data_IF_966505382933
#
_entry.id   IF_966505382933
#
_cell.length_a   1.000
_cell.length_b   1.000
_cell.length_c   1.000
_cell.angle_alpha   90.00
_cell.angle_beta   90.00
_cell.angle_gamma   90.00
#
_symmetry.space_group_name_H-M   'P 1'
#
loop_
_entity.id
_entity.type
_entity.pdbx_description
1 polymer ?
#
# COMPACT_ATOMS: atom_id res chain seq x y z
N UNK A 1 8.30 2.69 13.43
CA UNK A 1 9.06 2.99 12.58
C UNK A 1 9.53 1.62 12.06
N UNK A 2 9.76 0.61 13.46
CA UNK A 2 9.48 -1.06 13.02
C UNK A 2 7.94 -1.48 12.33
N UNK A 3 7.22 -1.60 12.77
CA UNK A 3 6.47 -1.50 12.74
C UNK A 3 5.56 -1.29 10.87
N UNK A 4 6.02 0.41 10.09
CA UNK A 4 5.92 0.65 8.97
C UNK A 4 6.89 -0.46 8.06
N UNK A 5 7.83 -0.44 8.56
CA UNK A 5 8.44 -1.70 7.25
C UNK A 5 8.19 -2.75 7.38
N UNK A 6 7.31 -3.32 8.42
CA UNK A 6 6.45 -4.35 8.37
C UNK A 6 5.69 -4.41 7.41
N UNK A 7 4.56 -3.66 7.25
CA UNK A 7 3.23 -3.77 6.41
C UNK A 7 3.95 -3.42 4.83
N UNK A 8 4.92 -2.36 4.82
CA UNK A 8 5.29 -2.55 3.65
C UNK A 8 6.00 -3.48 2.97
N UNK A 9 6.60 -4.67 3.64
CA UNK A 9 7.01 -6.14 3.38
C UNK A 9 5.95 -6.83 3.32
N UNK A 10 4.62 -6.61 3.85
CA UNK A 10 3.48 -7.18 3.66
C UNK A 10 2.56 -7.11 2.26
N UNK A 11 2.78 -5.63 2.29
CA UNK A 11 2.34 -5.28 0.42
C UNK A 11 3.12 -5.89 -0.42
N UNK A 12 4.49 -5.90 -0.35
CA UNK A 12 5.28 -6.53 -1.11
C UNK A 12 5.28 -8.07 -1.40
N UNK A 13 4.50 -8.57 -0.83
CA UNK A 13 4.43 -10.10 -0.64
C UNK A 13 3.44 -10.07 -1.70
N UNK A 14 2.23 -9.14 -1.02
CA UNK A 14 0.60 -9.20 -1.96
C UNK A 14 0.41 -9.10 -3.03
N UNK A 15 1.39 -8.08 -3.26
CA UNK A 15 1.68 -7.67 -4.85
C UNK A 15 2.96 -8.50 -5.68
N UNK A 16 3.16 -9.24 -5.24
CA UNK A 16 4.30 -10.14 -5.69
C UNK A 16 3.16 -11.52 -5.92
N UNK A 17 2.19 -11.82 -5.17
CA UNK A 17 1.28 -13.31 -5.12
C UNK A 17 0.23 -12.86 -6.15
N UNK A 18 -0.01 -11.46 -6.75
CA UNK A 18 -0.71 -10.96 -7.68
C UNK A 18 -0.39 -10.81 -9.47
N UNK A 19 1.10 -10.26 -9.35
CA UNK A 19 1.85 -10.50 -10.13
C UNK A 19 2.55 -12.09 -10.93
N UNK A 20 3.36 -12.49 -9.94
CA UNK A 20 4.08 -13.61 -10.30
C UNK A 20 3.61 -15.02 -10.02
N UNK A 21 2.58 -15.10 -8.74
CA UNK A 21 2.15 -16.51 -8.13
C UNK A 21 2.53 -16.53 -6.75
N UNK A 22 2.33 -18.00 -6.40
CA UNK A 22 3.04 -18.37 -4.95
C UNK A 22 4.07 -17.91 -4.69
N UNK A 23 4.29 -17.42 -3.82
CA UNK A 23 5.75 -17.15 -3.12
C UNK A 23 6.27 -18.51 -2.23
N UNK A 24 5.68 -19.29 -1.88
CA UNK A 24 6.32 -20.81 -1.28
C UNK A 24 4.92 -21.88 -2.59
N UNK A 25 6.04 -23.04 -2.07
CA UNK A 25 5.38 -24.03 -3.27
C UNK A 25 4.29 -24.87 -2.23
N UNK A 26 4.35 -24.66 -1.56
CA UNK A 26 3.29 -25.14 -0.06
C UNK A 26 2.02 -24.82 0.15
N UNK A 27 2.04 -23.45 -0.44
CA UNK A 27 0.59 -22.53 -0.19
C UNK A 27 -0.57 -22.94 -1.16
N UNK A 28 -1.81 -23.02 -0.44
CA UNK A 28 -2.44 -23.41 -1.07
C UNK A 28 -2.83 -21.81 -2.15
N UNK A 29 -3.76 -22.36 -3.17
CA UNK A 29 -3.92 -21.41 -4.12
C UNK A 29 -4.82 -20.77 -3.87
N UNK A 30 -4.62 -19.49 -3.58
CA UNK A 30 -5.66 -18.54 -3.77
C UNK A 30 -6.38 -17.99 -4.80
N UNK A 31 -7.54 -17.85 -5.10
CA UNK A 31 -8.40 -17.14 -5.78
C UNK A 31 -7.92 -15.97 -6.50
N UNK A 32 -7.92 -15.25 -7.68
CA UNK A 32 -7.50 -13.73 -7.89
C UNK A 32 -8.41 -12.79 -7.30
N UNK A 33 -9.73 -13.23 -6.42
CA UNK A 33 -10.07 -12.45 -5.62
C UNK A 33 -9.57 -12.33 -4.03
N UNK A 34 -9.34 -13.40 -3.63
CA UNK A 34 -8.52 -13.67 -2.57
C UNK A 34 -7.22 -12.55 -2.54
N UNK A 35 -6.83 -12.45 -3.78
CA UNK A 35 -5.30 -12.37 -3.97
C UNK A 35 -5.49 -10.68 -3.56
N UNK A 36 -6.54 -10.11 -4.33
CA UNK A 36 -6.82 -8.91 -4.28
C UNK A 36 -7.84 -8.10 -2.97
N UNK A 37 -8.18 -9.29 -2.67
CA UNK A 37 -9.11 -8.70 -1.26
C UNK A 37 -7.92 -8.31 -0.36
N UNK A 38 -6.34 -9.69 0.01
CA UNK A 38 -5.05 -9.58 0.52
C UNK A 38 -4.77 -7.76 0.20
N UNK A 39 -4.14 -7.85 -1.16
CA UNK A 39 -3.28 -6.89 -1.55
C UNK A 39 -4.48 -5.31 -0.99
N UNK A 40 -5.44 -5.48 -1.04
CA UNK A 40 -6.21 -4.05 -0.53
C UNK A 40 -6.25 -3.77 1.27
N UNK A 41 -6.15 -5.16 1.58
CA UNK A 41 -5.98 -5.15 3.16
C UNK A 41 -4.81 -4.36 3.46
N UNK A 42 -3.67 -5.28 2.75
CA UNK A 42 -2.10 -4.82 3.22
C UNK A 42 -1.89 -3.29 2.88
N UNK A 43 -2.63 -2.80 1.83
CA UNK A 43 -2.28 -1.11 1.27
C UNK A 43 -3.23 -0.35 2.42
N UNK A 44 -4.05 -1.33 2.83
CA UNK A 44 -5.01 0.07 3.70
C UNK A 44 -4.17 -0.02 5.28
N UNK A 45 -3.55 -1.09 6.25
CA UNK A 45 -3.15 -1.13 7.07
C UNK A 45 -1.82 -0.68 7.09
N UNK A 46 -1.32 -0.24 5.41
CA UNK A 46 0.07 0.57 5.21
C UNK A 46 -0.16 2.18 5.73
N UNK A 47 -1.16 2.19 4.94
CA UNK A 47 -2.14 3.65 4.86
C UNK A 47 -2.59 4.09 6.40
N UNK A 48 -3.24 3.52 7.00
CA UNK A 48 -3.38 3.44 8.87
C UNK A 48 -2.65 3.97 9.47
N UNK A 49 -1.15 3.54 8.90
CA UNK A 49 0.27 3.83 9.95
C UNK A 49 0.71 4.81 9.63
N UNK A 50 -0.03 5.50 8.28
CA UNK A 50 0.35 7.03 8.08
C UNK A 50 -0.28 7.82 8.26
N UNK A 51 -1.65 7.27 8.17
CA UNK A 51 -2.37 8.57 9.10
C UNK A 51 -2.42 8.59 10.24
N UNK A 52 -2.02 7.43 11.09
CA UNK A 52 -1.71 7.37 12.58
C UNK A 52 -0.35 8.53 12.96
N UNK A 53 0.39 8.34 11.92
CA UNK A 53 2.08 9.22 12.08
C UNK A 53 1.54 10.80 11.78
N UNK A 54 0.80 10.92 10.67
CA UNK A 54 -0.26 12.48 10.72
C UNK A 54 -0.93 12.93 11.70
N UNK A 55 -1.31 12.32 12.34
CA UNK A 55 -2.15 12.41 13.96
C UNK A 55 -1.05 12.81 15.07
N UNK A 56 0.13 11.85 15.20
CA UNK A 56 0.84 11.96 16.27
C UNK A 56 1.41 13.63 15.58
N UNK A 57 1.79 13.86 14.22
CA UNK A 57 2.61 15.42 14.55
C UNK A 57 1.27 16.31 13.86
N UNK A 58 0.04 16.19 14.32
CA UNK A 58 -0.76 17.50 14.29
C UNK A 58 -0.83 17.88 12.35
N UNK A 59 -0.61 16.71 11.35
CA UNK A 59 -0.86 17.02 10.12
C UNK A 59 -2.06 16.35 9.94
N UNK A 60 -2.85 17.51 9.44
CA UNK A 60 -4.23 17.21 8.49
C UNK A 60 -4.34 16.25 7.67
N UNK A 61 -4.37 14.86 7.79
CA UNK A 61 -4.38 13.92 6.47
C UNK A 61 -5.24 13.87 5.45
N UNK A 62 -6.22 14.93 5.05
CA UNK A 62 -6.86 15.45 3.67
C UNK A 62 -6.04 16.26 3.21
N UNK A 63 -5.20 17.61 4.12
CA UNK A 63 -3.79 17.88 3.36
C UNK A 63 -3.28 17.06 2.84
N UNK A 64 -2.48 16.08 3.65
CA UNK A 64 -1.61 15.35 3.30
C UNK A 64 -1.73 14.29 2.05
N UNK A 65 -2.80 13.99 1.66
CA UNK A 65 -3.64 13.40 0.52
C UNK A 65 -4.04 14.21 -0.66
N UNK A 66 -4.17 15.46 -0.65
CA UNK A 66 -4.36 16.65 -1.54
C UNK A 66 -2.63 16.66 -2.06
N UNK A 67 -1.80 17.15 -1.09
CA UNK A 67 -0.49 17.26 -1.81
C UNK A 67 0.13 16.29 -2.14
N UNK A 68 -0.01 15.09 -1.76
CA UNK A 68 0.70 13.56 -2.71
C UNK A 68 -0.24 13.57 -4.14
N UNK A 69 -1.39 13.40 -4.14
CA UNK A 69 -2.32 13.63 -5.50
C UNK A 69 -1.52 14.39 -6.27
N UNK A 70 -1.26 16.12 -5.73
CA UNK A 70 -1.07 17.00 -6.73
C UNK A 70 0.44 17.08 -7.28
N UNK A 71 0.93 16.15 -6.51
CA UNK A 71 2.35 15.53 -6.75
C UNK A 71 2.55 15.09 -7.80
N UNK A 72 2.16 13.69 -7.73
CA UNK A 72 1.91 12.69 -8.63
C UNK A 72 1.39 13.70 -10.17
N UNK A 73 0.05 13.81 -10.13
CA UNK A 73 -0.86 14.70 -11.24
C UNK A 73 0.45 15.56 -11.92
N UNK A 74 0.86 16.53 -11.43
CA UNK A 74 2.23 17.10 -11.71
C UNK A 74 3.29 16.29 -12.43
N UNK A 75 3.65 15.04 -11.76
CA UNK A 75 4.92 14.65 -12.58
C UNK A 75 4.46 14.16 -14.13
N UNK A 76 3.17 13.44 -14.09
CA UNK A 76 2.25 13.05 -15.20
C UNK A 76 1.54 13.75 -16.35
N UNK A 77 1.55 14.79 -16.18
CA UNK A 77 0.80 16.01 -16.68
C UNK A 77 2.32 16.88 -17.77
N UNK A 78 3.75 16.25 -17.87
CA UNK A 78 4.82 16.61 -18.52
C UNK A 78 5.11 15.27 -19.48
N UNK A 79 4.31 13.94 -19.23
CA UNK A 79 4.69 12.99 -20.23
C UNK A 79 3.91 12.64 -21.19
N UNK A 80 3.59 13.69 -22.13
CA UNK A 80 3.26 13.96 -23.31
C UNK A 80 4.33 13.90 -24.22
#
# INVERSE_FOLDING_TARGET
MAILTEEVGEVSRAVRANEIGRDHPGEKAATSAEKRANLKEELADTLDLVLVLSSLYDIDAQDLLEASEKKLTARFKNEK
#
